data_IF_367583505348
#
_entry.id   IF_367583505348
#
_cell.length_a   1.000
_cell.length_b   1.000
_cell.length_c   1.000
_cell.angle_alpha   90.00
_cell.angle_beta   90.00
_cell.angle_gamma   90.00
#
_symmetry.space_group_name_H-M   'P 1'
#
loop_
_entity.id
_entity.type
_entity.pdbx_description
1 polymer ?
#
# COMPACT_ATOMS: atom_id res chain seq x y z
N UNK A 1 -31.92 51.42 34.64
CA UNK A 1 -32.37 51.61 33.35
C UNK A 1 -32.21 50.57 32.29
N UNK A 2 -31.82 49.19 31.79
CA UNK A 2 -32.40 48.28 31.53
C UNK A 2 -33.01 48.64 29.81
N UNK A 3 -32.71 48.40 29.18
CA UNK A 3 -33.51 47.28 28.20
C UNK A 3 -33.17 46.28 27.42
N UNK A 4 -32.98 44.82 28.10
CA UNK A 4 -33.06 43.72 27.71
C UNK A 4 -34.30 43.52 26.81
N UNK A 5 -34.61 42.54 25.80
CA UNK A 5 -34.41 41.47 25.30
C UNK A 5 -34.38 41.34 23.80
N UNK A 6 -33.81 39.91 23.28
CA UNK A 6 -34.41 38.96 22.58
C UNK A 6 -33.93 37.46 22.19
N UNK A 7 -34.89 36.80 23.04
CA UNK A 7 -34.91 35.18 22.34
C UNK A 7 -34.23 35.11 20.90
N UNK A 8 -32.84 34.15 21.02
CA UNK A 8 -32.66 33.48 19.44
C UNK A 8 -31.88 31.96 19.93
N UNK A 9 -32.65 31.12 20.24
CA UNK A 9 -32.67 29.65 20.30
C UNK A 9 -31.79 29.37 18.98
N UNK A 10 -30.92 27.95 19.47
CA UNK A 10 -30.60 27.65 18.63
C UNK A 10 -29.29 26.78 19.27
N UNK A 11 -30.10 25.79 19.74
CA UNK A 11 -30.10 24.73 19.30
C UNK A 11 -28.63 23.55 19.43
N UNK A 12 -28.25 22.52 19.95
CA UNK A 12 -27.03 21.57 19.93
C UNK A 12 -27.57 21.11 18.95
N UNK A 13 -27.00 21.19 17.54
CA UNK A 13 -26.62 20.15 16.23
C UNK A 13 -25.72 19.39 16.70
N UNK A 14 -25.62 18.43 17.55
CA UNK A 14 -24.77 17.24 17.56
C UNK A 14 -25.69 16.43 16.34
N UNK A 15 -24.60 16.58 15.24
CA UNK A 15 -24.32 16.02 14.41
C UNK A 15 -22.90 15.02 15.02
N UNK A 16 -23.42 13.98 14.98
CA UNK A 16 -22.41 12.63 15.46
C UNK A 16 -21.95 12.17 13.82
N UNK A 17 -21.18 13.17 13.04
CA UNK A 17 -20.73 12.81 12.18
C UNK A 17 -20.11 11.47 12.17
N UNK A 18 -21.03 10.04 11.51
CA UNK A 18 -20.83 8.80 11.75
C UNK A 18 -19.57 9.11 10.81
N UNK A 19 -18.43 8.69 11.45
CA UNK A 19 -16.60 8.50 11.36
C UNK A 19 -17.01 6.90 10.35
N UNK A 20 -17.75 7.26 9.25
CA UNK A 20 -17.84 6.43 8.31
C UNK A 20 -16.23 6.42 7.50
N UNK A 21 -15.65 5.73 8.06
CA UNK A 21 -14.04 5.38 7.59
C UNK A 21 -13.83 5.45 6.47
N UNK A 22 -13.58 6.61 5.67
CA UNK A 22 -13.43 7.18 4.57
C UNK A 22 -12.69 6.45 3.82
N UNK A 23 -12.49 5.61 3.59
CA UNK A 23 -11.85 4.65 2.69
C UNK A 23 -10.81 5.56 1.60
N UNK A 24 -9.46 5.47 2.55
CA UNK A 24 -8.42 6.93 1.77
C UNK A 24 -8.01 6.31 0.68
N UNK A 25 -8.59 7.54 -0.03
CA UNK A 25 -8.44 7.12 -1.85
C UNK A 25 -7.00 6.57 -1.74
N UNK A 26 -6.84 5.33 -2.13
CA UNK A 26 -5.22 5.01 -2.70
C UNK A 26 -5.09 5.63 -4.23
N UNK A 27 -3.69 6.15 -4.26
CA UNK A 27 -3.44 6.70 -5.27
C UNK A 27 -2.53 5.19 -6.41
N UNK A 28 -2.26 5.45 -7.24
CA UNK A 28 -1.04 4.52 -8.00
C UNK A 28 -0.05 5.53 -7.91
N UNK A 29 0.97 4.62 -8.09
CA UNK A 29 2.46 5.11 -7.70
C UNK A 29 2.21 6.07 -9.07
N UNK A 30 2.04 5.66 -10.56
CA UNK A 30 2.31 6.10 -11.27
C UNK A 30 1.78 7.76 -11.60
N UNK A 31 0.66 7.92 -10.94
CA UNK A 31 0.03 9.02 -10.56
C UNK A 31 0.50 10.02 -9.89
N UNK A 32 0.89 9.37 -8.95
CA UNK A 32 1.79 10.07 -7.57
C UNK A 32 3.22 10.58 -8.05
N UNK A 33 3.19 9.54 -9.05
CA UNK A 33 5.09 10.44 -9.43
C UNK A 33 4.51 11.49 -10.71
N UNK A 34 3.35 11.18 -11.24
CA UNK A 34 3.04 12.68 -12.69
C UNK A 34 2.76 14.05 -11.77
N UNK A 35 2.06 13.84 -10.40
CA UNK A 35 1.56 14.84 -9.58
C UNK A 35 2.78 15.28 -8.99
N UNK A 36 3.97 14.56 -8.37
CA UNK A 36 5.17 15.23 -8.00
C UNK A 36 5.99 16.18 -8.61
N UNK A 37 6.17 15.40 -10.31
CA UNK A 37 6.67 16.01 -11.19
C UNK A 37 5.64 17.29 -11.91
N UNK A 38 5.28 17.71 -11.47
CA UNK A 38 4.43 18.47 -11.91
C UNK A 38 4.81 19.80 -10.49
N UNK A 39 5.00 19.16 -9.51
CA UNK A 39 5.08 20.19 -8.17
C UNK A 39 6.34 20.70 -8.44
N UNK A 40 7.58 19.36 -8.98
CA UNK A 40 9.00 20.34 -8.86
C UNK A 40 9.23 20.92 -9.84
N UNK A 41 8.32 20.76 -11.35
CA UNK A 41 8.13 21.61 -12.53
C UNK A 41 7.93 22.96 -12.20
N UNK A 42 7.30 23.51 -11.11
CA UNK A 42 6.83 25.02 -10.77
C UNK A 42 5.56 25.40 -11.25
N UNK A 43 5.07 25.08 -12.61
CA UNK A 43 4.42 25.84 -13.39
C UNK A 43 3.22 25.92 -13.24
N UNK A 44 2.87 25.34 -12.43
CA UNK A 44 1.32 25.14 -11.31
C UNK A 44 1.70 25.73 -9.73
N UNK A 45 0.88 26.97 -9.26
CA UNK A 45 0.57 26.67 -7.34
C UNK A 45 0.21 24.95 -6.98
N UNK A 46 0.71 25.16 -5.66
CA UNK A 46 0.07 23.71 -4.86
C UNK A 46 -1.50 23.63 -5.34
N UNK A 47 -2.24 25.50 -5.08
CA UNK A 47 -3.44 25.57 -4.79
C UNK A 47 -4.07 25.01 -6.31
N UNK A 48 -4.11 25.22 -7.33
CA UNK A 48 -4.06 24.52 -8.93
C UNK A 48 -3.65 23.23 -9.28
N UNK A 49 -2.54 22.35 -8.52
CA UNK A 49 -2.61 21.03 -8.50
C UNK A 49 -3.76 20.23 -7.76
N UNK A 50 -3.50 20.85 -6.89
CA UNK A 50 -4.43 20.19 -5.95
C UNK A 50 -6.03 20.15 -6.18
N UNK A 51 -6.64 21.34 -7.27
CA UNK A 51 -7.82 21.34 -7.75
C UNK A 51 -7.77 20.66 -9.42
N UNK A 52 -6.73 20.70 -10.08
CA UNK A 52 -6.76 19.86 -10.79
C UNK A 52 -6.43 18.20 -10.98
N UNK A 53 -6.18 18.11 -9.86
CA UNK A 53 -5.92 16.30 -9.45
C UNK A 53 -6.61 15.82 -8.21
N UNK A 54 -7.32 16.56 -7.89
CA UNK A 54 -8.43 16.56 -6.59
C UNK A 54 -7.83 15.70 -5.97
N UNK A 55 -6.45 16.47 -5.34
CA UNK A 55 -5.40 16.13 -4.39
C UNK A 55 -5.86 17.30 -3.24
N UNK A 56 -5.31 16.85 -2.10
CA UNK A 56 -5.34 17.41 -0.86
C UNK A 56 -3.58 18.24 -0.90
N UNK A 57 -3.14 19.39 -0.85
CA UNK A 57 -2.21 19.70 -1.41
C UNK A 57 -1.22 19.33 -0.28
N UNK A 58 -1.19 19.27 0.91
CA UNK A 58 -0.09 18.70 2.34
C UNK A 58 0.46 16.94 1.25
N UNK A 59 -0.95 15.99 0.16
CA UNK A 59 -0.18 15.05 -0.44
C UNK A 59 1.19 15.41 -1.72
N UNK A 60 0.29 16.57 -2.23
CA UNK A 60 1.28 17.12 -3.31
C UNK A 60 2.93 16.98 -2.38
N UNK A 61 2.61 18.37 -1.79
CA UNK A 61 4.19 18.32 -1.11
C UNK A 61 4.47 16.87 -0.47
N UNK A 62 3.63 15.90 0.30
CA UNK A 62 4.42 14.83 0.63
C UNK A 62 5.27 14.37 -0.69
N UNK A 63 4.34 14.03 -1.56
CA UNK A 63 5.02 13.11 -3.18
C UNK A 63 6.18 13.90 -3.68
N UNK A 64 5.93 15.01 -3.47
CA UNK A 64 7.43 15.85 -3.81
C UNK A 64 8.58 15.57 -3.41
N UNK A 65 8.47 15.57 -1.86
CA UNK A 65 9.87 15.24 -1.33
C UNK A 65 9.66 14.00 -1.12
N UNK A 66 9.26 12.85 -1.55
CA UNK A 66 9.08 11.79 -1.77
C UNK A 66 10.65 11.70 -3.24
N UNK A 67 9.65 12.13 -3.87
CA UNK A 67 10.58 12.01 -5.50
C UNK A 67 11.53 12.27 -5.38
N UNK A 68 11.98 13.93 -4.82
CA UNK A 68 13.20 14.21 -4.23
C UNK A 68 13.84 13.72 -3.69
N UNK A 69 13.48 12.74 -2.56
CA UNK A 69 14.57 11.56 -2.21
C UNK A 69 14.76 10.38 -2.51
N UNK A 70 13.95 10.68 -3.64
CA UNK A 70 14.13 8.70 -4.23
C UNK A 70 14.95 9.35 -5.35
N UNK A 71 14.95 10.91 -5.88
CA UNK A 71 15.37 10.56 -7.06
C UNK A 71 16.90 10.01 -7.50
N UNK A 72 17.79 10.49 -6.56
CA UNK A 72 18.89 9.83 -6.04
C UNK A 72 19.16 8.38 -6.30
N UNK A 73 17.70 7.75 -5.97
CA UNK A 73 18.16 6.05 -6.53
C UNK A 73 17.74 5.23 -7.54
N UNK A 74 17.50 6.35 -8.29
CA UNK A 74 16.75 6.26 -9.79
C UNK A 74 18.29 6.50 -10.59
N UNK A 75 18.61 7.18 -10.58
CA UNK A 75 20.33 7.18 -11.13
C UNK A 75 21.12 5.86 -10.81
N UNK A 76 20.86 6.09 -9.21
CA UNK A 76 22.15 4.56 -8.26
C UNK A 76 21.21 4.16 -9.09
N UNK A 77 22.17 3.05 -9.19
CA UNK A 77 22.62 1.46 -9.62
C UNK A 77 21.74 -0.01 -8.33
N UNK A 78 21.64 0.61 -7.29
CA UNK A 78 20.61 -0.03 -6.21
C UNK A 78 19.22 -0.54 -6.66
N UNK A 79 19.10 -1.41 -7.64
CA UNK A 79 18.14 -2.14 -7.50
C UNK A 79 17.77 -2.99 -6.06
N UNK A 80 17.44 -1.84 -5.20
CA UNK A 80 17.14 -2.59 -3.96
C UNK A 80 15.46 -3.02 -4.19
N UNK A 81 15.15 -3.93 -5.35
CA UNK A 81 14.55 -4.97 -4.99
C UNK A 81 15.55 -6.19 -4.29
N UNK A 82 15.35 -5.41 -3.03
CA UNK A 82 16.05 -7.00 -1.99
C UNK A 82 14.71 -8.03 -2.18
N UNK A 83 14.89 -8.83 -2.83
CA UNK A 83 14.29 -9.99 -2.90
C UNK A 83 16.52 -10.26 -2.62
N UNK A 84 15.81 -10.97 -1.26
CA UNK A 84 16.60 -11.38 -0.67
C UNK A 84 17.10 -12.91 -1.79
N UNK A 85 18.90 -12.66 -1.83
CA UNK A 85 19.07 -13.88 -3.13
C UNK A 85 18.30 -15.00 -2.13
N UNK A 86 17.03 -15.69 -2.64
CA UNK A 86 16.61 -16.56 -2.55
C UNK A 86 17.36 -17.85 -2.93
N UNK A 87 18.05 -18.69 -2.10
CA UNK A 87 19.20 -19.72 -2.54
C UNK A 87 18.15 -20.66 -3.33
N UNK A 88 17.69 -20.35 -4.22
CA UNK A 88 17.37 -21.57 -5.24
C UNK A 88 18.18 -23.01 -4.98
N UNK A 89 19.06 -23.46 -4.71
CA UNK A 89 19.83 -24.52 -4.38
C UNK A 89 19.60 -24.65 -3.02
N UNK A 90 19.31 -24.46 -1.75
CA UNK A 90 18.43 -24.49 -0.80
C UNK A 90 17.07 -25.42 -1.14
N UNK A 91 16.38 -24.26 -1.96
CA UNK A 91 15.02 -24.77 -2.17
C UNK A 91 15.14 -25.93 -3.02
N UNK A 92 15.73 -26.28 -4.02
CA UNK A 92 16.03 -27.23 -4.73
C UNK A 92 16.53 -28.36 -4.23
N UNK A 93 17.54 -28.27 -3.36
CA UNK A 93 17.55 -29.15 -2.27
C UNK A 93 16.98 -29.96 -1.14
N UNK A 94 15.86 -29.06 -0.84
CA UNK A 94 14.28 -29.24 0.06
C UNK A 94 13.04 -29.78 -0.74
N UNK A 95 13.49 -29.24 -1.73
CA UNK A 95 12.59 -29.82 -3.06
C UNK A 95 12.72 -31.54 -3.11
N UNK A 96 13.94 -31.97 -3.56
CA UNK A 96 14.25 -33.23 -3.42
C UNK A 96 14.41 -34.09 -2.30
N UNK A 97 14.93 -33.77 -1.12
CA UNK A 97 14.42 -34.29 0.06
C UNK A 97 13.45 -34.65 0.29
N UNK A 98 12.31 -33.64 0.09
CA UNK A 98 10.73 -33.96 0.50
C UNK A 98 10.33 -35.28 -0.78
N UNK A 99 10.74 -35.17 -2.03
CA UNK A 99 10.52 -36.21 -2.97
C UNK A 99 10.35 -37.04 -2.38
N UNK A 100 11.70 -37.38 -1.95
CA UNK A 100 12.55 -39.05 -1.79
C UNK A 100 11.71 -39.24 -0.74
N UNK A 101 11.19 -38.45 0.78
CA UNK A 101 10.67 -38.75 1.66
C UNK A 101 9.31 -39.21 1.45
N UNK A 102 8.60 -38.54 0.65
CA UNK A 102 7.19 -38.77 -0.12
C UNK A 102 7.40 -40.25 -0.83
N UNK A 103 7.76 -40.44 -2.00
CA UNK A 103 8.52 -41.64 -2.29
C UNK A 103 8.48 -42.77 -1.72
N UNK A 104 9.31 -42.48 -0.77
CA UNK A 104 9.28 -44.15 0.36
C UNK A 104 8.46 -44.01 0.93
N UNK A 105 7.65 -43.15 1.68
CA UNK A 105 6.17 -43.27 2.47
C UNK A 105 5.28 -43.84 1.81
N UNK A 106 4.96 -43.51 0.76
CA UNK A 106 4.08 -44.01 -0.34
C UNK A 106 4.52 -45.45 -0.47
N UNK A 107 6.04 -45.77 -0.62
CA UNK A 107 5.82 -47.16 -1.23
C UNK A 107 5.82 -47.94 0.04
N UNK A 108 6.29 -47.73 1.20
CA UNK A 108 5.85 -48.02 2.50
C UNK A 108 4.35 -48.50 2.79
N UNK A 109 4.01 -47.46 2.82
CA UNK A 109 2.52 -47.42 2.76
C UNK A 109 1.64 -48.36 1.83
N UNK A 110 2.15 -48.79 0.41
CA UNK A 110 1.64 -49.61 -0.15
C UNK A 110 2.18 -50.88 0.41
N UNK A 111 3.05 -51.04 0.69
CA UNK A 111 3.65 -52.36 1.21
C UNK A 111 3.42 -52.98 2.20
N UNK A 112 2.63 -52.23 3.24
CA UNK A 112 1.84 -52.03 4.74
C UNK A 112 0.28 -52.36 4.44
N UNK A 113 0.05 -52.20 3.05
CA UNK A 113 -1.44 -52.61 2.25
C UNK A 113 -2.66 -51.12 3.15
N UNK A 114 -1.84 -50.33 3.53
CA UNK A 114 -2.46 -48.68 4.34
C UNK A 114 -2.71 -47.61 3.04
N UNK A 115 -2.60 -48.13 1.75
CA UNK A 115 -2.86 -47.25 0.59
C UNK A 115 -4.18 -47.66 0.58
N UNK A 116 -5.54 -47.47 1.53
CA UNK A 116 -7.12 -47.79 1.22
C UNK A 116 -7.32 -45.82 1.16
N UNK A 117 -6.97 -45.50 -0.35
CA UNK A 117 -7.54 -44.31 -0.57
C UNK A 117 -7.57 -44.13 -2.14
N UNK A 118 -8.99 -44.38 -2.60
CA UNK A 118 -9.61 -44.19 -3.48
C UNK A 118 -9.42 -42.91 -4.65
N UNK A 119 -8.82 -43.13 -5.66
CA UNK A 119 -8.89 -42.10 -6.81
C UNK A 119 -10.29 -42.34 -7.61
#
# INVERSE_FOLDING_TARGET
MDFLPDSGEDSCCESGAKMTKKSRRTHSPAFKAKVALAAVKGDKTLAELAQLFDVHPNQITIWKNQLLEGAAGVFGHDKTSAETPVDLKALHAKIGELALENDFLSGALTKAGLLSAKR
#
